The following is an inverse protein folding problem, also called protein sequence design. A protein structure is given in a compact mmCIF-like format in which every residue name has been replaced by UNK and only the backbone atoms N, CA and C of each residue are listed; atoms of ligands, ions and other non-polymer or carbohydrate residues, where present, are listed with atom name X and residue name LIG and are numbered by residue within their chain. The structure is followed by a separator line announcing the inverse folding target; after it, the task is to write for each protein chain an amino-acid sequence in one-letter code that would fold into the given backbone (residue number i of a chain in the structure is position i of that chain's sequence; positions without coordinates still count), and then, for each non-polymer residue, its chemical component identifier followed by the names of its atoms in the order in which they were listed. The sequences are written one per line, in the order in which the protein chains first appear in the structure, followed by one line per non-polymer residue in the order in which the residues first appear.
data_IF_095064873650
#
_entry.id   IF_095064873650
#
_cell.length_a   1.000
_cell.length_b   1.000
_cell.length_c   1.000
_cell.angle_alpha   90.00
_cell.angle_beta   90.00
_cell.angle_gamma   90.00
#
_symmetry.space_group_name_H-M   'P 1'
#
loop_
_entity.id
_entity.type
_entity.pdbx_description
1 polymer ?
#
# COMPACT_ATOMS: atom_id res chain seq x y z
N UNK A 1 4.54 -22.02 -16.28
CA UNK A 1 3.15 -21.31 -15.85
C UNK A 1 3.14 -20.53 -14.79
N UNK A 2 3.39 -19.42 -15.13
CA UNK A 2 2.80 -18.46 -14.20
C UNK A 2 1.41 -18.16 -13.17
N UNK A 3 1.75 -18.38 -11.56
CA UNK A 3 0.56 -18.13 -10.95
C UNK A 3 0.74 -16.75 -10.63
N UNK A 4 -0.71 -15.78 -10.32
CA UNK A 4 -0.86 -14.77 -10.40
C UNK A 4 -1.97 -14.96 -9.11
N UNK A 5 -1.62 -14.50 -8.39
CA UNK A 5 -2.52 -14.49 -6.89
C UNK A 5 -3.20 -12.82 -6.78
N UNK A 6 -3.82 -11.92 -7.24
CA UNK A 6 -4.31 -10.14 -6.42
C UNK A 6 -5.84 -10.69 -4.91
N UNK A 7 -5.05 -10.50 -4.24
CA UNK A 7 -5.80 -9.60 -3.11
C UNK A 7 -6.19 -8.71 -2.96
N UNK A 8 -7.71 -7.96 -2.35
CA UNK A 8 -7.42 -6.90 -1.62
C UNK A 8 -7.57 -6.50 -0.73
N UNK A 9 -7.05 -5.70 -0.15
CA UNK A 9 -6.45 -5.27 1.63
C UNK A 9 -7.94 -4.70 2.19
N UNK A 10 -8.12 -4.88 3.10
CA UNK A 10 -9.18 -4.55 4.04
C UNK A 10 -8.94 -3.43 4.79
N UNK A 11 -9.85 -3.15 5.36
CA UNK A 11 -9.22 -1.63 6.28
C UNK A 11 -7.94 -2.38 7.79
N UNK A 12 -7.61 -3.62 8.10
CA UNK A 12 -6.65 -3.98 8.99
C UNK A 12 -6.22 -5.22 7.89
N UNK A 13 -5.02 -5.12 8.04
CA UNK A 13 -4.12 -6.11 7.22
C UNK A 13 -2.91 -6.42 8.58
N UNK A 14 -2.61 -7.54 9.03
CA UNK A 14 -1.38 -7.85 9.73
C UNK A 14 -0.66 -8.89 8.95
N UNK A 15 0.96 -8.68 9.28
CA UNK A 15 1.76 -9.87 8.65
C UNK A 15 2.77 -10.22 9.81
N UNK A 16 2.44 -11.73 10.03
CA UNK A 16 3.26 -12.29 11.24
C UNK A 16 4.32 -12.97 10.50
N UNK A 17 5.16 -13.79 10.90
CA UNK A 17 6.70 -14.89 10.78
C UNK A 17 6.63 -15.70 11.74
N UNK A 18 6.53 -16.77 11.15
CA UNK A 18 7.25 -18.06 12.13
C UNK A 18 8.47 -18.25 11.77
N UNK A 19 9.25 -18.11 13.30
CA UNK A 19 10.99 -18.94 13.34
C UNK A 19 11.12 -19.80 12.54
N UNK A 20 12.71 -20.53 11.96
CA UNK A 20 13.27 -21.82 11.61
C UNK A 20 12.44 -22.82 12.65
N UNK A 21 12.31 -23.89 11.98
CA UNK A 21 12.73 -24.42 10.68
C UNK A 21 11.89 -24.31 9.46
N UNK A 22 11.06 -23.22 9.77
CA UNK A 22 10.01 -23.06 8.13
C UNK A 22 10.23 -21.66 7.75
N UNK A 23 10.60 -21.10 8.33
CA UNK A 23 11.18 -19.33 8.28
C UNK A 23 9.98 -18.89 7.38
N UNK A 24 8.87 -18.91 7.74
CA UNK A 24 7.62 -18.31 6.74
C UNK A 24 7.03 -17.06 7.59
N UNK A 25 6.72 -16.15 6.16
CA UNK A 25 5.76 -15.13 6.33
C UNK A 25 4.35 -15.31 6.15
N UNK A 26 3.48 -15.01 6.69
CA UNK A 26 1.90 -14.32 6.77
C UNK A 26 1.18 -13.22 6.32
N UNK A 27 0.86 -13.36 5.66
CA UNK A 27 -0.21 -11.65 5.04
C UNK A 27 -1.52 -12.22 5.03
N UNK A 28 -1.95 -11.45 6.28
CA UNK A 28 -3.71 -11.81 6.44
C UNK A 28 -3.87 -10.46 5.87
N UNK A 29 -5.13 -10.09 4.46
CA UNK A 29 -5.58 -8.83 3.93
C UNK A 29 -6.26 -8.17 4.66
N UNK A 30 -7.63 -9.00 5.41
CA UNK A 30 -8.32 -8.62 6.15
C UNK A 30 -8.58 -8.20 7.97
N UNK A 31 -6.46 -9.20 8.41
CA UNK A 31 -6.52 -9.14 9.58
C UNK A 31 -6.79 -10.38 10.24
N UNK A 32 -5.56 -11.14 11.02
CA UNK A 32 -5.63 -12.36 11.07
C UNK A 32 -6.77 -12.94 11.57
N UNK A 33 -7.03 -14.10 11.09
CA UNK A 33 -7.69 -15.06 11.70
C UNK A 33 -9.36 -14.78 10.99
N UNK A 34 -9.31 -13.64 9.99
CA UNK A 34 -10.43 -13.56 9.16
C UNK A 34 -9.94 -14.01 7.49
N UNK A 35 -10.39 -14.91 6.82
CA UNK A 35 -10.42 -14.54 5.45
C UNK A 35 -8.88 -15.49 4.89
N UNK A 36 -9.04 -15.22 3.42
CA UNK A 36 -8.04 -15.97 3.06
C UNK A 36 -6.35 -15.26 3.10
N UNK A 37 -5.20 -16.15 3.50
CA UNK A 37 -4.13 -15.29 3.98
C UNK A 37 -3.15 -15.81 2.67
N UNK A 38 -2.33 -15.53 2.53
CA UNK A 38 -0.81 -15.21 1.57
C UNK A 38 -0.12 -15.86 2.94
N UNK A 39 0.83 -17.25 2.20
CA UNK A 39 1.97 -17.36 2.89
C UNK A 39 3.32 -17.55 1.88
N UNK A 40 4.15 -17.35 2.09
CA UNK A 40 5.70 -17.07 1.62
C UNK A 40 6.58 -18.19 2.66
N UNK A 41 7.01 -18.88 1.52
CA UNK A 41 8.52 -20.12 2.70
C UNK A 41 8.99 -20.17 1.76
N UNK A 42 10.18 -20.29 2.31
CA UNK A 42 11.90 -20.66 1.72
C UNK A 42 11.70 -22.19 1.18
N UNK A 43 12.42 -22.70 0.28
CA UNK A 43 12.36 -24.34 -0.17
C UNK A 43 13.39 -25.07 1.41
N UNK A 44 12.99 -26.00 1.32
CA UNK A 44 13.59 -26.60 2.76
C UNK A 44 15.28 -26.79 2.30
N UNK A 45 15.81 -26.97 1.65
CA UNK A 45 17.11 -26.65 1.12
C UNK A 45 17.62 -25.31 0.98
N UNK A 46 17.16 -24.34 1.09
CA UNK A 46 17.85 -23.25 0.79
C UNK A 46 18.13 -22.42 2.27
N UNK A 47 20.03 -22.04 1.95
CA UNK A 47 20.95 -21.72 3.02
C UNK A 47 20.31 -20.69 3.81
N UNK A 48 20.17 -20.99 4.62
CA UNK A 48 19.52 -19.42 5.95
C UNK A 48 20.40 -18.28 5.14
N UNK A 49 21.81 -18.03 5.32
CA UNK A 49 22.20 -16.51 4.18
C UNK A 49 21.33 -15.84 3.65
N UNK A 50 21.12 -16.96 2.65
CA UNK A 50 20.51 -16.76 1.09
C UNK A 50 18.60 -16.56 1.30
N UNK A 51 18.50 -17.13 2.31
CA UNK A 51 17.37 -16.95 3.07
C UNK A 51 17.10 -15.16 3.31
N UNK A 52 17.89 -14.58 4.26
CA UNK A 52 17.81 -13.31 4.93
C UNK A 52 18.12 -12.30 3.75
N UNK A 53 19.48 -12.66 2.82
CA UNK A 53 19.50 -12.10 1.53
C UNK A 53 18.00 -12.06 0.85
N UNK A 54 17.33 -12.72 0.68
CA UNK A 54 15.80 -12.78 -0.11
C UNK A 54 14.72 -11.81 1.01
N UNK A 55 14.88 -12.09 2.39
CA UNK A 55 14.10 -11.31 2.75
C UNK A 55 13.94 -9.82 2.83
N UNK A 56 15.59 -9.68 2.65
CA UNK A 56 16.28 -8.18 2.51
C UNK A 56 15.49 -7.42 1.73
N UNK A 57 15.76 -8.25 0.36
CA UNK A 57 14.85 -7.86 -1.11
C UNK A 57 13.25 -7.65 -1.19
N UNK A 58 13.12 -8.32 -0.76
CA UNK A 58 11.43 -8.51 -0.34
C UNK A 58 11.10 -7.10 0.27
N UNK A 59 12.07 -6.99 1.57
CA UNK A 59 11.68 -5.96 2.40
C UNK A 59 11.91 -4.43 1.90
N UNK A 60 13.50 -4.50 0.93
CA UNK A 60 13.16 -2.99 0.12
C UNK A 60 12.24 -2.49 -0.89
N UNK A 61 11.58 -4.19 -1.41
CA UNK A 61 10.44 -3.60 -3.01
C UNK A 61 9.43 -3.52 -1.84
N UNK A 62 8.71 -3.90 -1.00
CA UNK A 62 7.62 -3.36 -0.17
C UNK A 62 7.95 -1.80 0.28
N UNK A 63 9.07 -1.74 1.29
CA UNK A 63 9.49 0.04 1.24
C UNK A 63 9.29 0.89 0.02
N UNK A 64 9.25 0.54 -1.01
CA UNK A 64 9.60 1.50 -2.44
C UNK A 64 7.94 1.09 -2.89
N UNK A 65 7.17 0.43 -2.60
CA UNK A 65 5.35 0.35 -2.78
C UNK A 65 5.24 0.92 -1.98
N UNK A 66 5.29 1.33 -0.44
CA UNK A 66 4.83 1.99 0.57
C UNK A 66 5.04 3.62 -0.20
N UNK A 67 6.30 3.77 -0.22
CA UNK A 67 7.10 5.17 -1.01
C UNK A 67 6.14 5.75 -1.68
N UNK A 68 6.45 5.18 -3.05
CA UNK A 68 5.04 5.27 -4.18
C UNK A 68 3.55 5.45 -4.00
N UNK A 69 3.15 4.81 -2.75
CA UNK A 69 1.61 5.12 -2.13
C UNK A 69 1.22 6.51 -1.40
N UNK A 70 2.67 6.54 -0.99
CA UNK A 70 2.59 8.05 0.08
C UNK A 70 3.02 9.38 -1.05
N UNK A 71 3.45 9.19 -1.91
CA UNK A 71 3.82 10.32 -3.10
C UNK A 71 2.56 10.08 -3.89
N UNK A 72 1.83 9.37 -3.90
CA UNK A 72 0.62 9.63 -5.34
C UNK A 72 -0.42 10.09 -3.99
N UNK A 73 -0.78 9.73 -2.59
CA UNK A 73 -1.72 10.29 -1.80
C UNK A 73 -1.30 12.13 -1.64
N UNK A 74 0.03 12.22 -1.52
CA UNK A 74 0.52 13.95 -1.84
C UNK A 74 -0.28 14.50 -2.97
N UNK A 75 0.60 13.63 -4.15
CA UNK A 75 -0.19 14.64 -5.44
C UNK A 75 -1.64 14.49 -5.44
N UNK A 76 -2.43 13.72 -4.99
CA UNK A 76 -3.66 13.60 -4.58
C UNK A 76 -4.10 14.58 -3.91
N UNK A 77 -4.13 14.97 -2.83
CA UNK A 77 -4.07 16.06 -1.74
C UNK A 77 -3.84 17.29 -2.43
N UNK A 78 -2.52 17.69 -3.17
CA UNK A 78 -2.48 18.96 -3.45
C UNK A 78 -3.44 19.08 -4.85
N UNK A 79 -3.75 18.35 -5.48
CA UNK A 79 -4.82 18.35 -6.34
C UNK A 79 -6.39 18.72 -5.86
N UNK A 80 -6.41 18.61 -5.26
CA UNK A 80 -7.73 18.60 -4.29
C UNK A 80 -7.87 19.96 -3.52
N UNK A 81 -6.98 20.19 -3.14
CA UNK A 81 -7.13 21.79 -2.87
C UNK A 81 -6.68 22.90 -3.58
N UNK A 82 -6.04 22.51 -4.78
CA UNK A 82 -6.06 23.60 -5.76
C UNK A 82 -7.29 23.47 -6.09
N UNK A 83 -7.95 22.02 -6.72
CA UNK A 83 -9.58 21.87 -6.96
C UNK A 83 -10.35 23.15 -6.21
N UNK A 84 -10.60 22.99 -5.01
CA UNK A 84 -10.83 23.97 -4.03
C UNK A 84 -10.46 25.40 -4.02
N UNK A 85 -9.45 25.57 -4.02
CA UNK A 85 -9.35 26.78 -4.27
C UNK A 85 -9.56 27.74 -5.62
N UNK A 86 -9.38 26.85 -7.02
CA UNK A 86 -9.80 27.34 -7.57
C UNK A 86 -11.69 27.77 -7.86
N UNK A 87 -12.27 26.62 -7.15
CA UNK A 87 -13.76 26.56 -6.76
C UNK A 87 -13.95 27.85 -6.03
N UNK A 88 -13.83 27.75 -4.92
CA UNK A 88 -13.64 29.34 -4.21
C UNK A 88 -13.42 30.63 -5.08
N UNK A 89 -12.83 30.20 -5.64
CA UNK A 89 -12.45 32.09 -6.25
C UNK A 89 -13.37 31.76 -8.07
N UNK A 90 -13.92 30.82 -8.63
CA UNK A 90 -15.00 31.51 -9.36
C UNK A 90 -16.18 31.39 -8.63
N UNK A 91 -16.59 31.30 -7.57
CA UNK A 91 -17.42 31.58 -6.71
C UNK A 91 -17.39 33.02 -5.99
N UNK A 92 -16.00 33.62 -5.51
CA UNK A 92 -15.88 35.02 -5.38
C UNK A 92 -16.28 35.51 -6.35
N UNK A 93 -15.71 35.41 -8.21
CA UNK A 93 -16.14 36.25 -9.26
C UNK A 93 -17.40 36.36 -9.36
N UNK A 94 -18.21 35.18 -9.22
CA UNK A 94 -19.26 35.35 -9.63
C UNK A 94 -20.35 35.81 -8.90
N UNK A 95 -20.43 36.10 -7.48
CA UNK A 95 -20.49 37.10 -6.80
C UNK A 95 -20.24 38.54 -7.42
N UNK A 96 -19.20 39.11 -7.29
CA UNK A 96 -18.37 40.44 -7.42
C UNK A 96 -19.38 40.42 -9.04
N UNK A 97 -19.85 39.95 -9.77
CA UNK A 97 -19.91 39.87 -11.27
C UNK A 97 -21.52 39.99 -11.04
N UNK A 98 -22.28 39.68 -9.80
CA UNK A 98 -24.22 39.37 -10.17
C UNK A 98 -24.18 41.03 -8.52
N UNK A 99 -23.77 41.43 -8.20
CA UNK A 99 -23.91 42.49 -7.03
C UNK A 99 -24.17 43.98 -7.84
N UNK A 100 -23.34 44.06 -8.94
CA UNK A 100 -23.54 45.51 -10.05
C UNK A 100 -25.18 45.61 -10.37
N UNK A 101 -26.30 45.12 -10.04
CA UNK A 101 -27.52 45.62 -10.18
C UNK A 101 -28.00 46.51 -9.02
#
# INVERSE_FOLDING_TARGET
MSVQITMFWGKRADVRSYPPPLGSLYIDPDGMGSGPHLSLLFGSDMPLDEQVVIADRVLAAVQRWRDDTVEKATRERAAQKELAEARAEIARLKGETGGAQ
#
